data_IF_271356433146
#
_entry.id   IF_271356433146
#
_cell.length_a   1.000
_cell.length_b   1.000
_cell.length_c   1.000
_cell.angle_alpha   90.00
_cell.angle_beta   90.00
_cell.angle_gamma   90.00
#
_symmetry.space_group_name_H-M   'P 1'
#
loop_
_entity.id
_entity.type
_entity.pdbx_description
1 polymer ?
#
# COMPACT_ATOMS: atom_id res chain seq x y z
N UNK A 1 -8.58 32.92 40.44
CA UNK A 1 -8.20 33.07 39.38
C UNK A 1 -7.85 31.60 38.16
N UNK A 2 -8.86 31.45 37.94
CA UNK A 2 -8.53 30.47 36.54
C UNK A 2 -8.56 31.04 35.47
N UNK A 3 -7.70 31.53 34.66
CA UNK A 3 -7.40 31.58 33.19
C UNK A 3 -7.42 30.77 32.56
N UNK A 4 -8.41 31.01 31.36
CA UNK A 4 -8.76 29.81 30.44
C UNK A 4 -7.80 30.03 29.10
N UNK A 5 -7.47 28.74 28.43
CA UNK A 5 -6.93 27.76 27.41
C UNK A 5 -5.64 29.11 26.60
N UNK A 6 -5.04 27.86 26.72
CA UNK A 6 -4.40 28.46 25.57
C UNK A 6 -4.41 28.52 24.23
N UNK A 7 -4.34 29.35 23.99
CA UNK A 7 -4.93 29.82 22.41
C UNK A 7 -3.43 29.72 21.10
N UNK A 8 -3.27 28.43 21.21
CA UNK A 8 -2.56 27.93 19.96
C UNK A 8 -2.77 29.00 19.16
N UNK A 9 -1.81 29.90 18.03
CA UNK A 9 -2.41 30.27 16.57
C UNK A 9 -2.76 28.90 16.09
N UNK A 10 -3.92 29.85 14.98
CA UNK A 10 -4.66 28.48 13.83
C UNK A 10 -3.43 27.85 13.09
N UNK A 11 -2.25 28.35 12.74
CA UNK A 11 -0.62 27.83 12.17
C UNK A 11 -0.24 26.93 13.28
N UNK A 12 0.22 27.30 14.54
CA UNK A 12 0.80 26.50 15.17
C UNK A 12 0.01 25.12 15.45
N UNK A 13 -1.60 24.88 15.48
CA UNK A 13 -2.46 23.93 15.55
C UNK A 13 -2.07 22.71 14.20
N UNK A 14 -2.18 23.98 13.25
CA UNK A 14 -2.26 23.50 11.65
C UNK A 14 -0.88 22.34 11.54
N UNK A 15 0.27 23.03 12.45
CA UNK A 15 1.84 22.09 11.79
C UNK A 15 1.90 21.47 13.02
N UNK A 16 1.01 21.56 13.79
CA UNK A 16 1.41 20.07 15.23
C UNK A 16 0.62 18.86 14.60
N UNK A 17 -0.45 19.18 13.53
CA UNK A 17 -1.29 18.47 13.00
C UNK A 17 -0.65 17.56 11.74
N UNK A 18 0.23 18.10 10.85
CA UNK A 18 0.83 17.89 10.25
C UNK A 18 2.00 16.93 10.07
N UNK A 19 2.66 17.29 11.38
CA UNK A 19 3.71 16.72 11.93
C UNK A 19 3.10 15.20 12.82
N UNK A 20 1.97 15.29 13.52
CA UNK A 20 1.67 14.09 13.76
C UNK A 20 1.01 12.99 12.58
N UNK A 21 0.35 13.99 11.32
CA UNK A 21 -0.11 13.38 10.09
C UNK A 21 1.43 12.18 9.53
N UNK A 22 2.46 13.59 9.24
CA UNK A 22 4.06 13.14 8.31
C UNK A 22 4.21 11.64 9.60
N UNK A 23 4.14 11.65 11.28
CA UNK A 23 4.79 10.78 11.78
C UNK A 23 3.82 9.55 11.91
N UNK A 24 3.16 9.50 11.49
CA UNK A 24 1.68 8.29 11.17
C UNK A 24 1.86 7.76 9.92
N UNK A 25 2.19 8.35 9.09
CA UNK A 25 2.70 7.90 7.32
C UNK A 25 3.90 7.24 7.29
N UNK A 26 3.79 6.34 7.47
CA UNK A 26 4.70 5.52 7.15
C UNK A 26 4.29 4.95 5.64
N UNK A 27 4.70 6.10 4.72
CA UNK A 27 4.48 5.52 2.83
C UNK A 27 5.53 4.41 3.22
N UNK A 28 4.96 3.50 2.78
CA UNK A 28 5.62 1.91 2.02
C UNK A 28 6.57 2.59 1.47
N UNK A 29 7.74 2.35 1.26
CA UNK A 29 8.82 2.49 0.46
C UNK A 29 8.45 1.66 -0.36
N UNK A 30 8.27 1.88 -2.09
CA UNK A 30 8.50 1.09 -2.81
C UNK A 30 9.33 0.55 -3.02
N UNK A 31 9.41 -0.95 -2.86
CA UNK A 31 10.69 -1.39 -3.08
C UNK A 31 11.18 -1.52 -4.33
N UNK A 32 12.19 -1.92 -5.04
CA UNK A 32 12.61 -1.93 -6.17
C UNK A 32 11.41 -2.59 -7.16
N UNK A 33 11.06 -1.69 -8.41
CA UNK A 33 10.33 -2.24 -9.40
C UNK A 33 10.57 -3.40 -9.81
N UNK A 34 10.73 -4.75 -9.33
CA UNK A 34 10.68 -5.84 -9.81
C UNK A 34 9.10 -6.42 -10.31
N UNK A 35 8.00 -5.65 -9.56
CA UNK A 35 6.79 -5.32 -10.16
C UNK A 35 6.39 -5.03 -11.26
N UNK A 36 6.26 -4.60 -12.11
CA UNK A 36 6.19 -3.82 -13.44
C UNK A 36 5.09 -4.29 -13.61
N UNK A 37 4.29 -5.12 -13.62
CA UNK A 37 3.31 -5.37 -14.05
C UNK A 37 1.67 -5.59 -13.25
N UNK A 38 2.53 -5.55 -11.76
CA UNK A 38 1.52 -5.57 -10.86
C UNK A 38 0.78 -3.84 -10.54
N UNK A 39 -0.84 -4.26 -10.61
CA UNK A 39 -1.74 -2.95 -10.71
C UNK A 39 -2.19 -3.07 -11.76
N UNK A 40 -1.70 -3.76 -12.87
CA UNK A 40 -2.59 -3.27 -14.93
C UNK A 40 -2.88 -5.01 -15.05
N UNK A 41 -1.94 -6.14 -14.75
CA UNK A 41 -2.51 -7.45 -15.06
C UNK A 41 -3.74 -8.08 -13.79
N UNK A 42 -4.91 -8.57 -14.54
CA UNK A 42 -6.19 -8.78 -13.83
C UNK A 42 -6.22 -10.65 -14.11
N UNK A 43 -6.43 -11.64 -13.12
CA UNK A 43 -6.73 -12.52 -13.69
C UNK A 43 -8.41 -12.48 -14.50
N UNK A 44 -8.42 -13.02 -15.82
CA UNK A 44 -9.49 -12.89 -16.59
C UNK A 44 -10.95 -13.53 -15.70
N UNK A 45 -10.70 -14.84 -15.43
CA UNK A 45 -11.62 -16.51 -14.77
C UNK A 45 -12.12 -15.27 -13.44
N UNK A 46 -11.24 -14.90 -12.15
CA UNK A 46 -11.72 -14.56 -10.88
C UNK A 46 -11.98 -13.00 -10.97
N UNK A 47 -11.59 -12.02 -12.02
CA UNK A 47 -11.14 -10.70 -11.63
C UNK A 47 -10.31 -10.11 -10.85
N UNK A 48 -9.07 -10.85 -10.15
CA UNK A 48 -8.68 -10.97 -9.36
C UNK A 48 -7.15 -10.25 -9.63
N UNK A 49 -6.41 -9.29 -8.78
CA UNK A 49 -5.46 -8.88 -9.39
C UNK A 49 -4.19 -10.05 -9.06
N UNK A 50 -3.36 -10.08 -10.37
CA UNK A 50 -2.25 -10.92 -10.36
C UNK A 50 -1.18 -10.26 -9.10
N UNK A 51 -0.86 -11.02 -8.70
CA UNK A 51 0.88 -11.15 -7.99
C UNK A 51 1.94 -11.31 -8.41
N UNK A 52 3.00 -10.60 -8.04
CA UNK A 52 4.22 -11.15 -8.44
C UNK A 52 5.21 -11.29 -7.05
N UNK A 53 5.48 -12.70 -7.43
CA UNK A 53 6.88 -13.22 -6.44
C UNK A 53 7.70 -13.32 -6.95
N UNK A 54 8.90 -12.87 -6.39
CA UNK A 54 10.57 -13.06 -6.75
C UNK A 54 10.98 -14.36 -6.00
N UNK A 55 11.87 -15.49 -6.86
CA UNK A 55 12.43 -16.72 -6.37
C UNK A 55 13.51 -16.67 -6.92
N UNK A 56 14.39 -16.90 -5.86
CA UNK A 56 16.05 -17.17 -6.15
C UNK A 56 16.28 -15.49 -6.58
N UNK A 57 15.71 -14.85 -6.17
CA UNK A 57 16.50 -13.41 -6.23
C UNK A 57 16.62 -13.32 -7.62
N UNK A 58 16.21 -13.96 -8.80
CA UNK A 58 16.15 -13.78 -9.77
C UNK A 58 15.03 -14.02 -11.17
N UNK A 59 14.36 -15.07 -10.52
CA UNK A 59 12.69 -15.18 -11.24
C UNK A 59 11.75 -14.36 -10.56
N UNK A 60 11.05 -14.01 -11.70
CA UNK A 60 9.89 -13.24 -11.08
C UNK A 60 8.39 -13.64 -11.88
N UNK A 61 7.70 -14.63 -10.99
CA UNK A 61 6.75 -15.07 -11.08
C UNK A 61 5.08 -14.37 -10.77
N UNK A 62 4.76 -14.30 -11.92
CA UNK A 62 3.18 -13.66 -11.84
C UNK A 62 1.80 -14.88 -11.44
N UNK A 63 1.59 -14.88 -10.81
CA UNK A 63 0.31 -15.52 -10.26
C UNK A 63 -0.90 -14.58 -9.82
N UNK A 64 -2.17 -15.84 -9.99
CA UNK A 64 -3.50 -15.13 -9.26
C UNK A 64 -3.70 -15.87 -7.89
N UNK A 65 -3.97 -15.30 -7.02
CA UNK A 65 -4.24 -15.57 -5.95
C UNK A 65 -5.48 -16.29 -5.32
N UNK A 66 -6.75 -16.16 -6.58
CA UNK A 66 -7.84 -17.20 -6.35
C UNK A 66 -8.42 -16.42 -4.95
N UNK A 67 -8.52 -15.59 -4.86
CA UNK A 67 -9.15 -15.04 -3.67
C UNK A 67 -10.57 -14.34 -3.94
N UNK A 68 -10.83 -14.06 -5.28
CA UNK A 68 -12.08 -13.84 -5.82
C UNK A 68 -13.51 -14.29 -6.12
N UNK A 69 -12.92 -16.04 -6.51
CA UNK A 69 -13.32 -17.22 -6.61
C UNK A 69 -12.94 -18.37 -7.24
N UNK A 70 -13.58 -19.11 -7.75
CA UNK A 70 -13.23 -20.35 -8.80
C UNK A 70 -12.36 -19.98 -9.60
N UNK A 71 -10.82 -20.26 -9.79
CA UNK A 71 -9.96 -19.70 -10.63
C UNK A 71 -9.07 -21.27 -10.89
N UNK A 72 -9.28 -21.96 -12.00
CA UNK A 72 -8.87 -22.88 -13.04
C UNK A 72 -6.98 -22.24 -13.13
N UNK A 73 -6.45 -21.41 -13.15
CA UNK A 73 -5.04 -21.26 -13.70
C UNK A 73 -4.42 -21.88 -12.49
N UNK A 74 -3.58 -22.56 -13.22
CA UNK A 74 -2.24 -23.61 -12.40
C UNK A 74 -2.03 -22.74 -11.55
N UNK A 75 -1.08 -23.55 -10.24
CA UNK A 75 0.20 -22.33 -9.34
C UNK A 75 1.54 -23.13 -10.26
N UNK A 76 1.63 -21.98 -10.74
CA UNK A 76 2.79 -22.14 -11.27
C UNK A 76 4.07 -21.41 -10.15
#
# INVERSE_FOLDING_TARGET
MGGFANYHSKQELFDNVQIAFSLRSKPRKNGPHYHIFRGFIKCDECGGMITSEIQKQRYIYYRCTKKRGECKEPFL
#
